data_IF_831163737965
#
_entry.id   IF_831163737965
#
_cell.length_a   1.000
_cell.length_b   1.000
_cell.length_c   1.000
_cell.angle_alpha   90.00
_cell.angle_beta   90.00
_cell.angle_gamma   90.00
#
_symmetry.space_group_name_H-M   'P 1'
#
loop_
_entity.id
_entity.type
_entity.pdbx_description
1 polymer ?
#
# COMPACT_ATOMS: atom_id res chain seq x y z
N UNK A 1 28.76 27.04 4.52
CA UNK A 1 29.56 26.70 3.35
C UNK A 1 30.48 25.34 3.49
N UNK A 2 30.39 24.00 2.92
CA UNK A 2 31.39 23.21 3.08
C UNK A 2 30.59 22.28 1.99
N UNK A 3 30.90 22.15 0.65
CA UNK A 3 30.18 21.59 -0.32
C UNK A 3 31.78 20.20 -0.13
N UNK A 4 30.96 18.94 0.25
CA UNK A 4 31.63 17.82 0.05
C UNK A 4 31.16 17.44 -1.20
N UNK A 5 32.29 17.15 -2.87
CA UNK A 5 32.08 16.68 -3.63
C UNK A 5 32.45 15.64 -3.12
N UNK A 6 31.90 14.60 -3.44
CA UNK A 6 31.94 12.46 -3.61
C UNK A 6 32.35 12.37 -5.31
N UNK A 7 33.19 12.86 -5.05
CA UNK A 7 33.60 11.86 -6.02
C UNK A 7 33.77 10.26 -6.26
N UNK A 8 32.90 9.78 -7.21
CA UNK A 8 32.68 8.58 -7.25
C UNK A 8 33.34 8.12 -8.79
N UNK A 9 34.50 7.73 -8.61
CA UNK A 9 35.61 7.08 -9.48
C UNK A 9 34.41 5.78 -9.92
N UNK A 10 34.55 6.11 -11.43
CA UNK A 10 33.56 5.51 -12.05
C UNK A 10 34.81 4.41 -12.52
N UNK A 11 34.29 2.61 -11.60
CA UNK A 11 35.09 1.73 -12.31
C UNK A 11 34.01 1.10 -13.03
N UNK A 12 34.23 1.25 -13.99
CA UNK A 12 33.59 1.17 -15.12
C UNK A 12 34.85 -0.50 -15.33
N UNK A 13 34.01 -1.57 -14.61
CA UNK A 13 33.89 -3.03 -15.09
C UNK A 13 33.05 -3.20 -16.09
N UNK A 14 33.90 -3.63 -17.54
CA UNK A 14 31.97 -3.98 -18.47
C UNK A 14 31.02 -4.98 -17.55
N UNK A 15 30.07 -4.07 -17.06
CA UNK A 15 28.78 -4.76 -16.51
C UNK A 15 27.80 -5.66 -17.57
N UNK A 16 28.00 -6.96 -17.54
CA UNK A 16 27.11 -7.79 -18.36
C UNK A 16 25.89 -7.30 -18.29
N UNK A 17 25.25 -6.57 -19.66
CA UNK A 17 24.12 -6.29 -19.57
C UNK A 17 22.86 -7.55 -19.33
N UNK A 18 21.85 -7.02 -18.07
CA UNK A 18 20.93 -8.33 -17.62
C UNK A 18 19.85 -8.09 -18.56
N UNK A 19 18.66 -8.84 -18.99
CA UNK A 19 17.37 -9.13 -19.80
C UNK A 19 16.20 -8.98 -17.80
N UNK A 20 16.06 -7.33 -17.41
CA UNK A 20 15.02 -7.10 -16.91
C UNK A 20 14.01 -6.72 -16.89
N UNK A 21 13.26 -7.45 -16.06
CA UNK A 21 11.53 -7.44 -16.92
C UNK A 21 10.71 -6.74 -15.45
N UNK A 22 10.38 -5.33 -15.67
CA UNK A 22 9.39 -4.46 -14.65
C UNK A 22 7.73 -4.73 -14.81
N UNK A 23 6.69 -5.33 -13.94
CA UNK A 23 5.42 -5.37 -14.23
C UNK A 23 4.55 -3.85 -13.93
N UNK A 24 3.24 -4.25 -14.07
CA UNK A 24 2.36 -3.41 -13.39
C UNK A 24 2.84 -1.71 -12.88
N UNK A 25 3.28 -1.44 -14.41
CA UNK A 25 3.19 0.06 -14.29
C UNK A 25 2.38 1.01 -15.45
N UNK A 26 1.52 1.10 -14.55
CA UNK A 26 -0.06 1.13 -15.37
C UNK A 26 0.24 2.93 -15.84
N UNK A 27 1.23 3.59 -15.26
CA UNK A 27 1.42 4.69 -15.77
C UNK A 27 2.67 5.70 -16.64
N UNK A 28 3.32 4.16 -16.68
CA UNK A 28 4.68 4.15 -18.04
C UNK A 28 5.94 5.19 -17.00
N UNK A 29 5.87 5.20 -15.52
CA UNK A 29 6.36 6.22 -15.16
C UNK A 29 8.01 6.27 -14.47
N UNK A 30 8.12 4.38 -14.20
CA UNK A 30 9.23 3.99 -13.94
C UNK A 30 10.63 4.76 -15.00
N UNK A 31 10.37 4.51 -16.07
CA UNK A 31 11.43 4.91 -16.61
C UNK A 31 11.46 6.82 -16.91
N UNK A 32 11.01 7.11 -16.45
CA UNK A 32 11.33 8.54 -16.07
C UNK A 32 12.02 8.91 -14.68
N UNK A 33 11.63 7.87 -13.95
CA UNK A 33 12.49 8.21 -12.30
C UNK A 33 13.68 8.81 -12.65
N UNK A 34 14.23 9.41 -11.60
CA UNK A 34 15.86 9.44 -11.88
C UNK A 34 16.41 8.26 -11.74
N UNK A 35 16.01 7.59 -10.29
CA UNK A 35 16.36 6.20 -9.80
C UNK A 35 16.63 5.45 -11.48
N UNK A 36 16.45 5.64 -12.36
CA UNK A 36 16.19 4.81 -13.92
C UNK A 36 17.66 4.16 -14.58
N UNK A 37 17.91 5.56 -14.28
CA UNK A 37 19.53 5.78 -14.71
C UNK A 37 20.60 4.92 -14.58
N UNK A 38 20.17 4.04 -13.18
CA UNK A 38 20.86 2.47 -12.34
C UNK A 38 20.93 1.74 -13.16
N UNK A 39 19.39 1.34 -13.98
CA UNK A 39 19.29 0.23 -14.66
C UNK A 39 19.23 0.17 -16.18
N UNK A 40 19.66 1.21 -16.55
CA UNK A 40 19.49 2.07 -17.89
C UNK A 40 20.59 1.44 -19.30
N UNK A 41 21.68 0.35 -18.34
CA UNK A 41 22.79 -0.13 -19.36
C UNK A 41 21.80 -1.31 -19.72
N UNK A 42 20.91 -1.56 -18.59
CA UNK A 42 20.29 -3.07 -19.05
C UNK A 42 19.51 -3.30 -20.21
N UNK A 43 19.02 -4.67 -20.50
CA UNK A 43 17.87 -4.68 -21.30
C UNK A 43 16.32 -4.61 -20.38
N UNK A 44 15.81 -3.84 -20.53
CA UNK A 44 14.55 -3.36 -19.19
C UNK A 44 13.19 -3.67 -20.29
N UNK A 45 12.61 -4.21 -20.38
CA UNK A 45 11.36 -4.08 -20.34
C UNK A 45 10.28 -3.96 -19.59
N UNK A 46 9.58 -2.91 -19.64
CA UNK A 46 8.19 -3.13 -18.68
C UNK A 46 6.86 -2.82 -19.36
N UNK A 47 5.56 -3.45 -18.34
CA UNK A 47 4.41 -4.42 -18.71
C UNK A 47 3.78 -3.01 -18.22
N UNK A 48 2.90 -2.03 -18.84
CA UNK A 48 2.38 -1.33 -18.43
C UNK A 48 0.72 -1.74 -18.14
N UNK A 49 0.59 -3.18 -18.40
CA UNK A 49 -0.43 -3.56 -17.81
C UNK A 49 -0.44 -5.00 -17.08
N UNK A 50 -1.76 -5.36 -16.26
CA UNK A 50 -1.56 -6.43 -15.45
C UNK A 50 -1.93 -8.02 -15.82
N UNK A 51 -1.54 -9.07 -15.58
CA UNK A 51 -1.92 -10.61 -15.57
C UNK A 51 -1.72 -11.16 -14.47
N UNK A 52 -2.39 -12.23 -14.38
CA UNK A 52 -2.42 -13.09 -13.41
C UNK A 52 -2.38 -14.67 -13.97
N UNK A 53 -2.74 -14.54 -15.55
CA UNK A 53 -2.29 -15.90 -16.23
C UNK A 53 -1.00 -16.03 -16.49
N UNK A 54 -0.93 -17.75 -15.61
CA UNK A 54 0.47 -18.07 -16.47
C UNK A 54 1.13 -18.37 -16.90
N UNK A 55 0.24 -18.82 -18.18
CA UNK A 55 0.43 -19.02 -19.68
C UNK A 55 0.95 -17.52 -19.99
N UNK A 56 0.47 -16.33 -20.21
CA UNK A 56 0.78 -14.95 -20.24
C UNK A 56 2.27 -14.72 -19.36
N UNK A 57 2.15 -14.92 -18.14
CA UNK A 57 3.55 -14.33 -17.52
C UNK A 57 4.61 -15.08 -17.77
N UNK A 58 4.15 -16.34 -18.11
CA UNK A 58 5.58 -17.19 -18.71
C UNK A 58 6.19 -16.80 -19.82
N UNK A 59 5.28 -16.69 -21.02
CA UNK A 59 5.45 -16.11 -21.84
C UNK A 59 6.40 -14.77 -22.03
N UNK A 60 6.19 -13.75 -21.08
CA UNK A 60 6.43 -12.51 -20.86
C UNK A 60 7.91 -12.46 -20.08
N UNK A 61 8.01 -13.63 -19.59
CA UNK A 61 9.55 -13.56 -18.47
C UNK A 61 10.39 -14.50 -19.22
N UNK A 62 10.04 -15.09 -20.57
CA UNK A 62 10.91 -16.54 -20.62
C UNK A 62 12.25 -15.87 -20.64
N UNK A 63 12.58 -14.88 -20.70
CA UNK A 63 14.11 -14.28 -21.10
C UNK A 63 14.46 -13.26 -19.72
N UNK A 64 13.75 -13.51 -19.03
CA UNK A 64 14.02 -12.04 -17.75
C UNK A 64 14.89 -12.87 -16.72
N UNK A 65 15.77 -12.40 -16.85
CA UNK A 65 16.98 -12.80 -15.50
C UNK A 65 16.89 -11.98 -14.09
N UNK A 66 16.11 -10.89 -14.22
CA UNK A 66 16.06 -9.88 -13.24
C UNK A 66 14.54 -9.47 -13.35
N UNK A 67 13.55 -9.69 -12.19
CA UNK A 67 12.45 -9.57 -12.05
C UNK A 67 11.79 -8.60 -11.05
N UNK A 68 11.18 -7.77 -11.39
CA UNK A 68 11.27 -5.81 -10.44
C UNK A 68 9.57 -6.11 -10.13
N UNK A 69 8.92 -6.48 -9.02
CA UNK A 69 7.95 -6.46 -8.76
C UNK A 69 7.16 -4.98 -8.27
N UNK A 70 6.01 -4.85 -8.36
CA UNK A 70 5.29 -3.40 -7.81
C UNK A 70 4.08 -3.51 -6.65
N UNK A 71 5.03 -3.80 -5.69
CA UNK A 71 4.07 -4.69 -4.50
C UNK A 71 3.30 -5.83 -4.62
N UNK A 72 2.50 -6.10 -4.12
CA UNK A 72 1.64 -7.70 -3.82
C UNK A 72 1.19 -7.42 -5.28
N UNK A 73 1.29 -7.08 -6.18
CA UNK A 73 0.31 -6.68 -7.36
C UNK A 73 -0.24 -8.53 -8.07
N UNK A 74 1.38 -8.72 -8.62
CA UNK A 74 1.41 -9.99 -9.22
C UNK A 74 1.60 -11.75 -8.24
N UNK A 75 1.50 -12.14 -8.31
CA UNK A 75 1.51 -13.59 -7.67
C UNK A 75 2.58 -14.35 -8.36
N UNK A 76 4.16 -14.53 -7.77
CA UNK A 76 4.43 -15.34 -7.87
C UNK A 76 4.91 -16.61 -7.59
N UNK A 77 4.40 -17.40 -7.69
CA UNK A 77 4.23 -18.86 -7.37
C UNK A 77 4.57 -19.52 -8.01
N UNK A 78 4.85 -21.09 -7.74
CA UNK A 78 5.13 -22.47 -8.25
C UNK A 78 5.43 -22.76 -9.35
N UNK A 79 3.88 -22.77 -9.82
CA UNK A 79 3.33 -23.17 -11.17
C UNK A 79 4.23 -21.89 -12.12
N UNK A 80 4.07 -20.62 -11.88
CA UNK A 80 4.92 -19.99 -12.73
C UNK A 80 6.32 -19.51 -12.56
N UNK A 81 7.25 -20.00 -11.38
CA UNK A 81 8.63 -20.16 -11.34
C UNK A 81 8.91 -21.47 -11.59
N UNK A 82 8.55 -22.33 -11.93
CA UNK A 82 9.15 -23.78 -12.87
C UNK A 82 9.13 -23.27 -14.43
N UNK A 83 8.52 -22.56 -14.44
CA UNK A 83 8.40 -21.89 -16.58
C UNK A 83 9.30 -20.75 -16.55
N UNK A 84 10.13 -20.21 -15.74
CA UNK A 84 11.06 -19.25 -15.58
C UNK A 84 12.45 -19.89 -16.05
N UNK A 85 12.92 -20.51 -16.67
CA UNK A 85 14.39 -20.93 -16.38
C UNK A 85 15.94 -20.00 -16.29
N UNK A 86 15.85 -18.89 -16.92
CA UNK A 86 16.76 -17.95 -16.99
C UNK A 86 16.57 -16.81 -15.88
N UNK A 87 15.67 -16.89 -14.87
CA UNK A 87 15.08 -15.67 -13.70
C UNK A 87 16.15 -16.08 -12.53
N UNK A 88 16.86 -14.94 -11.97
CA UNK A 88 18.16 -15.48 -10.95
C UNK A 88 17.63 -14.84 -9.99
N UNK A 89 17.48 -13.20 -10.10
CA UNK A 89 17.04 -12.24 -9.28
C UNK A 89 15.18 -11.66 -9.39
N UNK A 90 14.71 -12.18 -7.79
CA UNK A 90 13.42 -11.25 -7.98
C UNK A 90 13.54 -10.44 -7.02
N UNK A 91 13.79 -8.77 -7.48
CA UNK A 91 13.81 -7.27 -6.65
C UNK A 91 12.56 -6.17 -6.61
N UNK A 92 12.12 -6.26 -5.14
CA UNK A 92 11.31 -5.82 -4.50
C UNK A 92 11.41 -5.32 -3.31
N UNK A 93 10.49 -4.14 -3.28
CA UNK A 93 10.68 -3.49 -1.72
C UNK A 93 9.27 -3.91 -0.88
N UNK A 94 9.14 -4.00 0.48
CA UNK A 94 8.34 -4.15 1.68
C UNK A 94 7.95 -5.76 1.73
N UNK A 95 6.52 -5.91 1.97
CA UNK A 95 6.44 -7.31 2.36
C UNK A 95 6.20 -8.34 0.93
N UNK A 96 6.42 -9.65 1.19
CA UNK A 96 6.72 -10.48 0.19
C UNK A 96 5.52 -11.49 0.36
N UNK A 97 4.14 -11.52 0.45
CA UNK A 97 3.14 -12.61 0.94
C UNK A 97 2.67 -13.33 -0.77
N UNK A 98 2.95 -12.93 -1.57
CA UNK A 98 2.40 -12.75 -2.63
C UNK A 98 3.83 -13.71 -3.72
N UNK A 99 4.87 -14.21 -3.18
CA UNK A 99 6.27 -15.14 -3.43
C UNK A 99 5.71 -16.25 -2.78
N UNK A 100 6.69 -16.93 -3.46
CA UNK A 100 7.22 -18.75 -2.79
C UNK A 100 8.18 -18.99 -2.34
N UNK A 101 9.15 -18.55 -1.21
CA UNK A 101 9.89 -18.15 -1.21
C UNK A 101 11.09 -19.28 -1.19
N UNK A 102 10.53 -20.45 -0.57
CA UNK A 102 11.14 -22.00 -0.36
C UNK A 102 10.88 -22.32 -1.71
N UNK A 103 10.17 -21.93 -3.01
CA UNK A 103 10.13 -22.14 -4.40
C UNK A 103 11.10 -21.47 -4.79
N UNK A 104 11.69 -19.93 -4.80
CA UNK A 104 12.13 -19.56 -5.22
C UNK A 104 13.76 -20.08 -4.98
N UNK A 105 13.97 -20.43 -3.29
CA UNK A 105 15.37 -21.41 -3.05
C UNK A 105 15.67 -22.64 -3.96
N UNK A 106 14.64 -22.98 -3.68
CA UNK A 106 14.97 -24.57 -4.52
C UNK A 106 15.52 -24.22 -5.74
N UNK A 107 15.21 -23.49 -6.46
CA UNK A 107 14.97 -23.04 -7.83
C UNK A 107 16.38 -22.27 -8.32
N UNK A 108 17.17 -22.04 -7.18
CA UNK A 108 18.36 -20.82 -7.39
C UNK A 108 18.08 -19.40 -7.47
N UNK A 109 17.03 -19.17 -7.31
CA UNK A 109 16.23 -17.88 -7.84
C UNK A 109 16.57 -17.13 -6.23
N UNK A 110 17.34 -15.76 -6.38
CA UNK A 110 17.46 -15.04 -5.19
C UNK A 110 16.11 -13.94 -5.28
N UNK A 111 16.11 -13.94 -3.93
CA UNK A 111 14.84 -12.88 -3.71
C UNK A 111 15.14 -11.50 -2.76
N UNK A 112 15.34 -10.45 -3.28
CA UNK A 112 15.72 -9.16 -2.34
C UNK A 112 14.53 -8.61 -2.15
N UNK A 113 14.62 -7.68 -0.69
CA UNK A 113 13.31 -6.83 -0.58
C UNK A 113 13.97 -6.31 0.61
N UNK A 114 13.80 -4.70 0.36
CA UNK A 114 14.37 -3.75 1.57
C UNK A 114 13.06 -3.49 2.31
N UNK A 115 12.71 -4.10 3.65
CA UNK A 115 12.29 -4.11 5.00
C UNK A 115 12.14 -3.26 5.70
N UNK A 116 13.10 -2.21 5.66
CA UNK A 116 13.14 -0.89 6.53
C UNK A 116 13.46 0.36 5.26
N UNK A 117 11.95 0.77 5.01
CA UNK A 117 12.25 2.73 4.37
C UNK A 117 12.41 3.04 5.74
N UNK A 118 13.72 3.55 5.69
CA UNK A 118 14.20 4.95 6.48
C UNK A 118 12.91 6.13 6.74
N UNK A 119 12.47 6.35 5.70
CA UNK A 119 11.52 7.40 5.52
C UNK A 119 10.01 6.91 5.89
N UNK A 120 9.50 7.89 6.61
CA UNK A 120 8.11 7.93 7.04
C UNK A 120 6.86 7.58 5.88
N UNK A 121 6.17 6.92 5.45
CA UNK A 121 5.35 6.91 4.53
C UNK A 121 4.33 7.93 4.76
N UNK A 122 4.63 8.86 3.88
CA UNK A 122 3.92 10.50 4.08
C UNK A 122 2.61 10.57 3.55
N UNK A 123 2.94 10.19 1.89
CA UNK A 123 1.99 9.72 1.28
C UNK A 123 0.39 9.06 1.58
N UNK A 124 1.02 7.45 2.33
CA UNK A 124 -0.28 7.38 2.81
C UNK A 124 -1.10 8.12 4.12
N UNK A 125 -0.57 9.06 4.89
CA UNK A 125 -1.14 9.78 5.80
C UNK A 125 -1.84 11.12 4.93
N UNK A 126 -0.59 10.90 3.83
CA UNK A 126 -1.83 12.39 2.88
C UNK A 126 -3.38 12.15 2.57
N UNK A 127 -2.90 10.89 1.61
CA UNK A 127 -4.13 9.99 0.91
C UNK A 127 -4.92 9.89 1.86
N UNK A 128 -4.83 9.47 3.29
CA UNK A 128 -5.85 9.27 4.25
C UNK A 128 -6.30 10.38 4.61
N UNK A 129 -5.76 11.48 4.74
CA UNK A 129 -5.99 12.88 5.25
C UNK A 129 -7.31 13.26 3.78
N UNK A 130 -6.48 13.40 2.55
CA UNK A 130 -7.57 13.36 1.76
C UNK A 130 -9.07 12.56 1.43
N UNK A 131 -8.92 11.61 2.05
CA UNK A 131 -10.05 10.72 1.85
C UNK A 131 -11.18 11.45 2.78
N UNK A 132 -10.22 11.46 4.29
CA UNK A 132 -11.36 12.23 5.63
C UNK A 132 -11.71 13.18 4.87
N UNK A 133 -11.23 14.21 4.40
CA UNK A 133 -11.49 15.80 4.18
C UNK A 133 -12.44 15.61 2.95
N UNK A 134 -12.48 14.96 2.01
CA UNK A 134 -13.19 14.37 0.91
C UNK A 134 -14.96 13.56 1.60
N UNK A 135 -14.97 12.65 2.17
CA UNK A 135 -16.02 12.15 3.09
C UNK A 135 -16.30 13.38 3.89
N UNK A 136 -16.02 13.72 4.54
CA UNK A 136 -16.78 14.74 5.49
C UNK A 136 -17.45 16.05 4.83
N UNK A 137 -16.66 16.41 3.79
CA UNK A 137 -17.31 17.73 2.69
C UNK A 137 -17.65 17.04 1.62
N UNK A 138 -18.25 16.02 1.01
CA UNK A 138 -18.60 15.32 -0.03
C UNK A 138 -18.04 16.08 -1.24
N UNK A 139 -16.47 16.43 -1.06
CA UNK A 139 -15.72 16.71 -2.42
C UNK A 139 -16.21 16.09 -3.76
N UNK A 140 -16.46 14.51 -3.82
CA UNK A 140 -16.79 14.16 -5.50
C UNK A 140 -18.12 14.00 -6.04
N UNK A 141 -18.90 14.29 -4.53
CA UNK A 141 -20.37 14.10 -5.07
C UNK A 141 -20.57 15.50 -5.48
N UNK A 142 -19.89 16.79 -4.57
CA UNK A 142 -20.21 18.10 -5.15
C UNK A 142 -19.86 18.71 -6.52
N UNK A 143 -18.32 17.47 -6.84
CA UNK A 143 -18.14 18.19 -8.26
C UNK A 143 -18.90 17.16 -8.93
N UNK A 144 -19.10 15.90 -9.14
CA UNK A 144 -20.11 15.62 -9.96
C UNK A 144 -21.53 16.52 -10.16
N UNK A 145 -22.31 16.61 -8.87
CA UNK A 145 -23.23 17.35 -9.01
C UNK A 145 -23.07 19.20 -9.86
N UNK A 146 -21.89 19.84 -9.76
CA UNK A 146 -21.39 20.70 -10.38
C UNK A 146 -21.32 20.35 -12.27
N UNK A 147 -20.71 19.01 -12.57
CA UNK A 147 -20.49 18.92 -13.80
C UNK A 147 -21.78 18.60 -14.08
N UNK A 148 -22.67 18.42 -13.55
CA UNK A 148 -24.01 17.95 -13.83
C UNK A 148 -24.98 19.13 -14.20
N UNK A 149 -24.39 20.46 -13.87
CA UNK A 149 -24.84 22.02 -13.91
C UNK A 149 -25.78 22.53 -12.93
N UNK A 150 -25.53 21.52 -11.77
CA UNK A 150 -26.54 21.87 -10.03
C UNK A 150 -25.65 22.63 -9.57
N UNK A 151 -25.47 23.90 -8.91
CA UNK A 151 -24.76 23.96 -7.41
C UNK A 151 -24.82 23.17 -6.50
N UNK A 152 -25.05 23.66 -5.50
CA UNK A 152 -24.75 22.86 -4.24
C UNK A 152 -25.86 22.24 -3.76
N UNK A 153 -25.45 20.81 -3.31
CA UNK A 153 -25.93 19.43 -3.21
C UNK A 153 -26.58 19.57 -1.92
N UNK A 154 -25.65 19.16 -0.94
CA UNK A 154 -25.48 19.19 0.14
C UNK A 154 -24.99 20.01 1.33
N UNK A 155 -24.92 19.97 2.46
CA UNK A 155 -24.37 20.47 3.92
C UNK A 155 -23.09 19.49 4.37
N UNK A 156 -21.97 19.45 3.70
CA UNK A 156 -20.50 18.39 4.13
C UNK A 156 -20.15 19.16 6.20
N UNK A 157 -19.39 18.66 6.44
CA UNK A 157 -19.30 18.38 7.83
C UNK A 157 -17.75 19.02 7.71
N UNK A 158 -17.87 19.86 8.88
CA UNK A 158 -16.20 19.89 9.54
C UNK A 158 -15.58 19.19 10.52
N UNK A 159 -14.53 18.78 10.59
CA UNK A 159 -13.69 17.41 11.37
C UNK A 159 -13.29 18.37 12.74
N UNK A 160 -13.19 19.60 12.64
CA UNK A 160 -12.67 20.15 14.09
C UNK A 160 -14.05 19.92 14.95
N UNK A 161 -13.36 19.21 16.36
CA UNK A 161 -14.22 19.15 17.29
C UNK A 161 -14.87 17.69 17.38
N UNK A 162 -14.98 16.72 16.56
CA UNK A 162 -15.22 15.99 15.80
C UNK A 162 -14.42 14.95 16.50
N UNK A 163 -14.42 13.39 16.91
CA UNK A 163 -13.88 12.41 17.64
C UNK A 163 -13.19 11.86 16.26
N UNK A 164 -11.62 11.35 16.04
CA UNK A 164 -11.18 10.84 15.40
C UNK A 164 -10.53 9.11 16.17
N UNK A 165 -10.73 8.31 15.71
CA UNK A 165 -10.50 6.91 16.07
C UNK A 165 -9.92 6.31 14.93
N UNK A 166 -8.48 6.37 15.44
CA UNK A 166 -7.32 5.63 14.93
C UNK A 166 -6.90 3.91 15.76
N UNK A 167 -6.99 3.26 14.83
CA UNK A 167 -7.77 1.74 14.61
C UNK A 167 -5.87 1.19 14.90
N UNK A 168 -5.06 1.24 15.28
CA UNK A 168 -3.75 0.65 15.18
C UNK A 168 -2.81 2.07 14.98
N UNK A 169 -2.43 2.30 17.03
CA UNK A 169 -1.47 3.46 16.55
C UNK A 169 -0.15 2.77 16.58
N UNK A 170 0.18 2.66 15.59
CA UNK A 170 1.41 2.38 14.68
C UNK A 170 2.29 3.72 14.03
N UNK A 171 3.38 3.31 12.70
CA UNK A 171 4.11 4.38 12.35
C UNK A 171 3.11 5.45 11.97
N UNK A 172 1.97 4.66 10.79
CA UNK A 172 0.95 5.94 9.92
C UNK A 172 -0.12 5.93 10.92
N UNK A 173 -0.58 5.34 11.79
CA UNK A 173 -1.84 5.65 12.67
C UNK A 173 -1.19 6.84 13.46
N UNK A 174 -0.25 6.97 14.37
CA UNK A 174 0.64 8.51 14.78
C UNK A 174 0.55 9.65 13.91
N UNK A 175 0.94 9.08 12.94
CA UNK A 175 1.02 10.52 12.02
C UNK A 175 -0.07 11.15 11.32
N UNK A 176 -0.95 10.20 11.49
CA UNK A 176 -2.84 10.51 10.99
C UNK A 176 -3.30 10.97 12.56
N UNK A 177 -3.15 10.81 13.34
CA UNK A 177 -3.51 11.49 14.61
C UNK A 177 -2.90 12.50 14.90
N UNK A 178 -1.62 13.22 14.75
CA UNK A 178 -1.16 14.01 15.01
C UNK A 178 -1.33 15.18 13.96
N UNK A 179 -2.21 15.06 12.65
CA UNK A 179 -2.82 15.93 11.79
C UNK A 179 -4.31 15.93 12.37
N UNK A 180 -4.54 14.92 12.78
CA UNK A 180 -6.16 15.45 13.63
C UNK A 180 -6.29 15.86 14.53
N UNK A 181 -5.05 16.09 15.86
CA UNK A 181 -4.59 17.34 16.49
C UNK A 181 -4.59 18.53 15.89
N UNK A 182 -3.43 18.68 14.72
CA UNK A 182 -4.09 20.28 14.66
C UNK A 182 -5.16 20.89 13.85
N UNK A 183 -5.96 19.62 13.26
CA UNK A 183 -7.08 19.93 12.63
C UNK A 183 -8.62 20.33 13.53
N UNK A 184 -8.15 19.86 15.31
CA UNK A 184 -8.65 20.12 16.50
C UNK A 184 -9.93 19.49 16.52
N UNK A 185 -9.53 18.01 15.93
CA UNK A 185 -10.40 16.60 16.42
C UNK A 185 -10.01 16.26 17.93
N UNK A 186 -10.91 15.63 18.54
CA UNK A 186 -10.57 14.73 19.39
C UNK A 186 -10.23 13.24 19.13
N UNK A 187 -8.78 13.30 19.65
CA UNK A 187 -7.81 11.39 18.66
C UNK A 187 -7.87 10.63 20.11
N UNK A 188 -8.71 9.51 19.31
CA UNK A 188 -9.19 8.29 20.54
C UNK A 188 -7.84 7.07 19.42
N UNK A 189 -7.02 6.32 20.25
CA UNK A 189 -6.69 4.76 19.85
C UNK A 189 -7.28 3.77 20.07
N UNK A 190 -7.77 2.51 19.08
CA UNK A 190 -7.75 1.31 19.45
C UNK A 190 -6.91 0.94 18.75
N UNK A 191 -6.40 -0.83 19.51
CA UNK A 191 -5.65 -2.14 19.08
C UNK A 191 -5.19 -2.71 19.76
N UNK A 192 -3.90 -3.92 19.33
CA UNK A 192 -3.47 -4.64 20.22
C UNK A 192 -2.54 -3.31 21.78
N UNK A 193 -1.90 -4.19 22.62
CA UNK A 193 -1.56 -3.94 23.81
C UNK A 193 -0.37 -2.36 23.68
N UNK A 194 0.47 -3.27 22.57
CA UNK A 194 1.59 -1.95 22.14
C UNK A 194 1.40 -0.95 21.55
N UNK A 195 0.22 -1.25 20.76
CA UNK A 195 -0.77 -0.04 19.97
C UNK A 195 -1.07 0.87 21.40
N UNK A 196 -1.89 0.38 22.28
CA UNK A 196 -2.06 1.37 23.00
C UNK A 196 -1.55 1.83 24.39
N UNK A 197 -0.24 1.19 24.69
CA UNK A 197 0.55 1.59 25.07
C UNK A 197 1.31 3.17 24.69
N UNK A 198 1.93 2.70 23.30
CA UNK A 198 2.71 4.06 22.68
C UNK A 198 1.19 5.63 22.54
N UNK A 199 -0.11 5.16 22.48
CA UNK A 199 -1.07 6.19 22.24
C UNK A 199 -1.36 7.04 23.78
N UNK A 200 -1.01 5.95 24.86
CA UNK A 200 -0.54 6.63 26.40
C UNK A 200 0.49 7.22 26.29
N UNK A 201 1.14 6.88 26.00
CA UNK A 201 2.41 7.96 26.05
C UNK A 201 2.72 9.01 25.51
N UNK A 202 2.33 9.14 24.15
CA UNK A 202 1.76 10.25 23.65
C UNK A 202 0.37 11.28 23.71
N UNK A 203 -0.02 10.39 25.27
CA UNK A 203 -1.18 11.20 25.80
C UNK A 203 -2.62 11.42 24.70
N UNK A 204 -2.68 10.45 23.66
CA UNK A 204 -3.80 10.00 23.15
C UNK A 204 -4.95 9.33 23.83
N UNK A 205 -5.52 9.65 24.14
CA UNK A 205 -6.95 9.05 24.51
C UNK A 205 -7.16 7.15 24.45
N UNK A 206 -7.06 6.44 25.36
CA UNK A 206 -7.65 5.05 25.00
C UNK A 206 -9.05 4.81 25.51
N UNK A 207 -10.18 4.44 24.52
CA UNK A 207 -11.41 4.28 25.40
C UNK A 207 -11.56 2.96 25.87
N UNK A 208 -12.36 3.16 27.06
CA UNK A 208 -12.79 2.05 28.47
C UNK A 208 -13.01 0.74 27.78
N UNK A 209 -13.21 0.46 26.34
CA UNK A 209 -13.91 -0.91 25.63
C UNK A 209 -13.67 -0.51 24.25
N UNK A 210 -13.28 -1.50 23.42
CA UNK A 210 -13.75 -2.02 21.94
C UNK A 210 -15.29 -0.85 21.36
N UNK A 211 -16.40 -1.42 22.04
CA UNK A 211 -17.57 -0.71 21.86
C UNK A 211 -17.60 0.75 21.99
N UNK A 212 -17.23 0.94 22.82
CA UNK A 212 -16.78 2.71 23.32
C UNK A 212 -16.54 3.42 22.54
N UNK A 213 -15.03 2.67 21.79
CA UNK A 213 -14.45 3.28 20.23
C UNK A 213 -14.93 3.09 19.18
N UNK A 214 -16.24 1.98 18.31
CA UNK A 214 -16.78 2.41 17.31
C UNK A 214 -17.56 3.64 17.82
N UNK A 215 -18.37 3.30 18.72
CA UNK A 215 -19.62 4.17 19.60
C UNK A 215 -19.61 5.78 19.10
N UNK A 216 -18.14 5.82 20.02
CA UNK A 216 -17.85 7.46 20.13
C UNK A 216 -17.08 8.16 19.17
N UNK A 217 -16.36 7.63 18.09
CA UNK A 217 -15.85 7.88 16.69
C UNK A 217 -16.70 8.67 16.07
N UNK A 218 -16.38 9.68 15.57
CA UNK A 218 -17.17 10.27 14.10
C UNK A 218 -16.21 10.22 12.93
N UNK A 219 -15.34 9.17 12.93
CA UNK A 219 -14.26 9.21 11.71
C UNK A 219 -13.43 8.23 12.21
N UNK A 220 -13.66 6.83 11.92
CA UNK A 220 -12.41 5.89 12.19
C UNK A 220 -11.02 5.41 11.12
N UNK A 221 -9.80 5.57 11.60
CA UNK A 221 -9.03 5.13 10.19
C UNK A 221 -8.80 3.71 10.62
N UNK A 222 -8.21 3.20 9.66
CA UNK A 222 -7.60 1.81 9.92
C UNK A 222 -6.08 1.63 9.15
N UNK A 223 -5.41 1.87 10.32
CA UNK A 223 -3.56 1.13 10.14
C UNK A 223 -3.10 0.31 10.78
N UNK A 224 -4.08 -0.74 10.63
CA UNK A 224 -3.13 -2.42 11.25
C UNK A 224 -2.68 -3.08 10.28
N UNK A 225 -1.51 -4.07 10.20
CA UNK A 225 -0.61 -4.65 9.16
C UNK A 225 -1.66 -6.06 9.04
N UNK A 226 -2.37 -5.87 7.33
CA UNK A 226 -2.43 -7.77 7.66
C UNK A 226 -2.09 -8.90 8.08
N UNK A 227 -2.65 -9.93 8.82
CA UNK A 227 -1.99 -10.86 9.60
C UNK A 227 -3.10 -11.87 9.63
N UNK A 228 -2.75 -13.79 9.24
CA UNK A 228 -3.98 -13.95 9.80
C UNK A 228 -4.72 -14.10 10.90
N UNK A 229 -4.12 -13.37 12.34
CA UNK A 229 -4.73 -12.68 13.53
C UNK A 229 -5.25 -11.73 13.49
N UNK A 230 -5.19 -10.81 12.51
CA UNK A 230 -5.69 -9.28 11.66
C UNK A 230 -6.66 -9.59 10.72
N UNK A 231 -6.97 -10.86 9.83
CA UNK A 231 -7.79 -11.23 9.01
C UNK A 231 -9.70 -10.98 10.14
N UNK A 232 -10.64 -9.88 8.97
CA UNK A 232 -11.94 -10.00 9.74
C UNK A 232 -11.46 -9.21 11.11
N UNK A 233 -10.37 -8.89 11.78
CA UNK A 233 -10.16 -8.21 13.27
C UNK A 233 -11.28 -7.14 13.11
N UNK A 234 -11.87 -6.00 11.80
CA UNK A 234 -13.39 -5.38 11.88
C UNK A 234 -14.65 -6.04 11.97
N UNK A 235 -15.25 -6.43 12.84
CA UNK A 235 -16.45 -7.12 12.25
C UNK A 235 -17.73 -6.19 12.11
N UNK A 236 -18.83 -7.04 11.93
CA UNK A 236 -20.05 -6.32 11.73
C UNK A 236 -20.53 -6.00 13.12
N UNK A 237 -20.12 -6.39 14.56
CA UNK A 237 -20.73 -5.87 15.34
C UNK A 237 -20.24 -4.52 15.72
N UNK A 238 -18.66 -4.49 15.26
CA UNK A 238 -18.62 -2.83 15.35
C UNK A 238 -18.58 -1.94 14.50
N UNK A 239 -18.86 -2.32 13.19
CA UNK A 239 -19.33 -1.62 11.93
C UNK A 239 -20.70 -1.22 12.66
N UNK A 240 -21.54 -2.11 12.77
CA UNK A 240 -23.19 -1.84 13.60
C UNK A 240 -22.99 -0.80 14.50
N UNK A 241 -22.08 -0.88 15.61
CA UNK A 241 -21.78 0.19 16.96
C UNK A 241 -21.19 1.26 16.61
N UNK A 242 -21.03 1.43 14.86
CA UNK A 242 -21.02 3.29 14.74
C UNK A 242 -21.58 4.03 14.75
N UNK A 243 -21.59 5.32 14.17
CA UNK A 243 -23.00 6.25 14.29
C UNK A 243 -23.04 6.57 12.87
N UNK A 244 -24.55 6.54 12.57
CA UNK A 244 -25.28 6.35 11.90
C UNK A 244 -24.29 7.75 10.67
N UNK A 245 -24.02 8.62 11.15
CA UNK A 245 -23.45 9.83 10.46
C UNK A 245 -21.59 10.12 10.65
N UNK A 246 -21.04 8.07 11.43
CA UNK A 246 -19.60 8.03 11.11
C UNK A 246 -19.04 7.54 9.63
N UNK A 247 -17.77 7.98 9.03
CA UNK A 247 -17.09 8.20 8.31
C UNK A 247 -16.09 6.32 8.76
N UNK A 248 -16.19 5.16 7.97
CA UNK A 248 -14.77 4.58 8.00
C UNK A 248 -14.25 5.09 6.89
N UNK A 249 -12.71 4.71 6.91
CA UNK A 249 -11.55 4.73 5.98
C UNK A 249 -10.83 3.97 6.38
N UNK A 250 -10.61 2.94 5.29
CA UNK A 250 -9.32 2.23 4.95
C UNK A 250 -8.43 1.85 3.83
N UNK A 251 -7.42 2.62 4.26
CA UNK A 251 -5.70 3.15 3.78
C UNK A 251 -4.75 1.76 3.71
N UNK A 252 -5.30 0.77 4.45
CA UNK A 252 -4.79 -0.38 4.94
C UNK A 252 -4.62 -1.55 4.14
N UNK A 253 -5.68 -2.51 4.64
CA UNK A 253 -5.94 -3.78 3.68
C UNK A 253 -7.66 -3.92 3.98
N UNK A 254 -8.47 -3.88 2.69
CA UNK A 254 -10.08 -4.86 2.64
C UNK A 254 -9.95 -5.65 3.39
N UNK A 255 -9.28 -6.94 3.56
CA UNK A 255 -9.51 -8.31 4.82
C UNK A 255 -9.35 -7.76 5.87
N UNK A 256 -8.78 -6.54 6.52
CA UNK A 256 -9.10 -6.23 8.00
C UNK A 256 -10.72 -6.35 8.46
N UNK A 257 -11.25 -5.92 7.39
CA UNK A 257 -12.93 -6.05 7.82
C UNK A 257 -13.31 -7.38 7.46
N UNK A 258 -14.40 -8.03 7.81
CA UNK A 258 -14.94 -9.27 7.71
C UNK A 258 -15.54 -9.04 6.43
N UNK A 259 -15.09 -10.35 5.69
CA UNK A 259 -15.89 -10.51 3.86
C UNK A 259 -17.15 -9.86 4.08
N UNK A 260 -17.51 -9.44 2.88
CA UNK A 260 -18.61 -8.45 2.43
C UNK A 260 -19.49 -7.93 3.99
N UNK A 261 -18.77 -7.45 4.73
CA UNK A 261 -19.66 -7.23 6.11
C UNK A 261 -19.74 -5.42 6.06
N UNK A 262 -18.37 -4.59 5.41
CA UNK A 262 -18.67 -3.20 5.23
C UNK A 262 -19.36 -3.16 4.20
N UNK A 263 -20.39 -3.66 2.83
CA UNK A 263 -21.34 -3.48 1.99
C UNK A 263 -22.60 -3.75 2.59
N UNK A 264 -22.81 -4.49 3.30
CA UNK A 264 -23.68 -4.79 4.45
C UNK A 264 -24.08 -3.54 5.20
N UNK A 265 -22.90 -3.39 6.14
CA UNK A 265 -23.36 -2.36 7.09
C UNK A 265 -23.48 -0.99 6.50
N UNK A 266 -22.80 -0.56 5.39
CA UNK A 266 -23.56 0.53 4.88
C UNK A 266 -24.95 0.70 4.50
N UNK A 267 -24.81 -0.59 3.48
CA UNK A 267 -26.37 -0.70 3.00
C UNK A 267 -27.77 -0.36 4.38
N UNK A 268 -27.48 -0.87 5.96
CA UNK A 268 -27.53 -0.32 6.96
C UNK A 268 -27.78 0.76 7.47
N UNK A 269 -27.12 1.62 6.72
CA UNK A 269 -27.00 3.04 7.65
C UNK A 269 -26.08 3.06 8.42
N UNK A 270 -25.11 1.64 8.61
CA UNK A 270 -23.51 2.24 10.15
C UNK A 270 -23.17 1.34 10.03
N UNK A 271 -21.62 2.00 9.41
CA UNK A 271 -20.96 3.77 9.31
C UNK A 271 -21.76 4.33 7.85
N UNK A 272 -22.57 5.42 8.25
CA UNK A 272 -22.89 6.46 6.75
C UNK A 272 -22.44 6.63 6.24
N UNK A 273 -20.93 6.31 6.21
CA UNK A 273 -20.17 6.90 5.30
C UNK A 273 -18.71 5.64 5.18
N UNK A 274 -18.04 5.44 3.73
CA UNK A 274 -16.44 4.80 3.83
C UNK A 274 -16.25 5.30 2.64
N UNK A 275 -14.96 5.37 3.16
CA UNK A 275 -14.29 6.12 2.10
C UNK A 275 -12.36 4.63 2.23
N UNK A 276 -12.40 4.10 0.80
CA UNK A 276 -11.90 3.28 0.77
C UNK A 276 -10.13 3.31 -0.74
N UNK A 277 -9.29 2.90 -0.15
CA UNK A 277 -8.34 2.69 -1.26
C UNK A 277 -8.17 1.35 -1.64
N UNK A 278 -8.50 0.62 -1.06
CA UNK A 278 -8.17 -1.39 -0.44
C UNK A 278 -9.85 -1.96 -1.03
N UNK A 279 -9.06 -3.19 -1.56
CA UNK A 279 -10.11 -4.07 -1.96
C UNK A 279 -10.21 -5.44 -1.44
N UNK A 280 -10.62 -6.32 -1.77
CA UNK A 280 -10.68 -7.72 -1.34
C UNK A 280 -9.99 -8.90 -2.81
N UNK A 281 -10.58 -7.98 -4.05
CA UNK A 281 -9.76 -8.74 -4.97
C UNK A 281 -9.06 -7.17 -5.90
N UNK A 282 -7.68 -7.19 -6.10
CA UNK A 282 -7.04 -6.05 -6.84
C UNK A 282 -6.25 -6.82 -8.31
N UNK A 283 -6.17 -5.84 -9.39
CA UNK A 283 -7.20 -4.85 -9.54
C UNK A 283 -8.61 -4.90 -9.71
N UNK A 284 -9.31 -3.91 -9.56
CA UNK A 284 -10.77 -3.70 -9.47
C UNK A 284 -11.03 -3.54 -10.96
N UNK A 285 -11.23 -3.93 -11.77
CA UNK A 285 -11.80 -3.82 -13.21
C UNK A 285 -13.24 -3.89 -13.42
N UNK A 286 -13.62 -4.35 -12.43
CA UNK A 286 -15.30 -4.64 -12.33
C UNK A 286 -16.20 -3.05 -12.28
N UNK A 287 -16.68 -2.66 -13.02
CA UNK A 287 -17.58 -1.78 -13.29
C UNK A 287 -18.77 -1.67 -11.54
N UNK A 288 -19.25 -3.07 -12.22
CA UNK A 288 -20.02 -3.65 -11.03
C UNK A 288 -20.17 -3.83 -9.48
N UNK A 289 -18.45 -3.38 -9.31
CA UNK A 289 -18.52 -3.24 -7.87
C UNK A 289 -18.99 -3.26 -6.87
N UNK A 290 -19.72 -3.45 -5.77
CA UNK A 290 -20.83 -2.76 -4.83
C UNK A 290 -20.17 -1.51 -4.31
N UNK A 291 -19.33 -1.38 -3.80
CA UNK A 291 -18.66 -0.18 -3.62
C UNK A 291 -18.30 1.07 -4.35
N UNK A 292 -17.99 0.79 -5.64
CA UNK A 292 -17.94 2.25 -6.84
C UNK A 292 -19.14 2.38 -6.71
N UNK A 293 -20.55 1.64 -6.59
CA UNK A 293 -22.04 1.96 -7.00
C UNK A 293 -22.68 2.76 -6.14
N UNK A 294 -21.95 2.74 -4.55
CA UNK A 294 -22.49 3.06 -3.31
C UNK A 294 -22.22 4.83 -2.97
N UNK A 295 -23.39 5.75 -2.77
CA UNK A 295 -23.12 7.15 -3.24
C UNK A 295 -22.68 7.90 -2.04
N UNK A 296 -22.55 6.93 -0.93
CA UNK A 296 -22.12 7.18 0.13
C UNK A 296 -20.24 7.01 0.28
N UNK A 297 -20.41 5.90 -0.52
CA UNK A 297 -18.55 5.36 -0.45
C UNK A 297 -17.52 6.33 -1.49
N UNK A 298 -16.30 6.59 -1.14
CA UNK A 298 -15.65 7.06 -1.98
C UNK A 298 -14.15 5.99 -2.10
N UNK A 299 -14.22 5.44 -3.19
CA UNK A 299 -12.86 4.82 -3.77
C UNK A 299 -11.77 5.39 -4.22
N UNK A 300 -10.75 4.89 -4.13
CA UNK A 300 -9.54 5.45 -4.82
C UNK A 300 -8.68 3.96 -5.18
N UNK A 301 -8.24 3.61 -5.99
CA UNK A 301 -7.31 2.64 -6.72
C UNK A 301 -6.02 2.35 -6.06
N UNK A 302 -5.91 2.09 -5.18
CA UNK A 302 -4.53 1.76 -4.21
C UNK A 302 -3.36 2.93 -4.62
N UNK A 303 -3.98 3.76 -4.17
CA UNK A 303 -3.17 5.02 -4.63
C UNK A 303 -2.14 5.11 -3.53
N UNK A 304 -2.30 4.82 -2.01
CA UNK A 304 -1.71 5.45 -0.99
C UNK A 304 -0.05 5.41 -0.87
N UNK A 305 0.10 4.77 -1.52
CA UNK A 305 1.69 4.50 -2.05
C UNK A 305 1.99 5.33 -3.31
N UNK A 306 1.18 5.88 -4.30
CA UNK A 306 1.76 6.08 -5.73
C UNK A 306 1.67 7.62 -5.42
N UNK A 307 2.98 7.87 -5.48
CA UNK A 307 3.50 9.71 -5.39
C UNK A 307 4.94 9.56 -6.04
N UNK A 308 5.21 10.63 -6.88
CA UNK A 308 6.85 10.83 -7.24
C UNK A 308 7.65 10.25 -5.97
N UNK A 309 7.63 11.20 -4.66
CA UNK A 309 8.98 10.68 -3.96
C UNK A 309 9.11 9.22 -3.36
N UNK A 310 7.68 8.88 -3.35
CA UNK A 310 7.47 7.38 -2.34
C UNK A 310 8.10 6.18 -4.03
N UNK A 311 7.61 6.89 -5.01
CA UNK A 311 8.58 5.78 -6.88
C UNK A 311 9.43 5.77 -6.29
N UNK A 312 10.54 6.98 -6.50
CA UNK A 312 11.70 7.41 -6.78
C UNK A 312 12.69 6.52 -5.18
N UNK A 313 12.32 6.84 -4.04
CA UNK A 313 12.39 5.57 -3.31
C UNK A 313 12.72 4.29 -3.56
N UNK A 314 11.21 4.11 -3.58
CA UNK A 314 10.87 2.26 -3.50
C UNK A 314 11.94 1.73 -5.19
N UNK A 315 11.89 2.71 -5.86
CA UNK A 315 12.54 1.87 -6.79
C UNK A 315 13.98 2.31 -6.78
N UNK A 316 14.70 3.33 -6.21
CA UNK A 316 15.56 3.44 -5.66
C UNK A 316 16.40 2.35 -5.05
N UNK A 317 15.66 1.77 -4.39
CA UNK A 317 15.86 0.36 -3.15
C UNK A 317 16.18 -0.94 -4.44
N UNK A 318 15.07 -0.88 -5.32
CA UNK A 318 14.60 -1.84 -5.94
C UNK A 318 16.11 -2.17 -7.08
N UNK A 319 16.37 -0.59 -7.62
CA UNK A 319 17.45 -0.68 -8.73
C UNK A 319 18.78 -1.36 -7.92
N UNK A 320 18.86 -0.77 -6.86
CA UNK A 320 20.45 -0.71 -6.32
C UNK A 320 20.59 -2.42 -5.61
N UNK A 321 19.25 -3.11 -5.79
CA UNK A 321 19.31 -4.37 -5.35
C UNK A 321 20.03 -5.30 -6.79
N UNK A 322 19.39 -5.00 -7.79
CA UNK A 322 20.06 -4.95 -8.67
C UNK A 322 20.98 -5.08 -9.02
N UNK A 323 21.57 -3.83 -9.25
CA UNK A 323 23.09 -3.52 -9.07
C UNK A 323 24.00 -4.38 -8.40
N UNK A 324 23.96 -4.29 -7.14
CA UNK A 324 24.47 -5.13 -6.31
C UNK A 324 24.10 -6.47 -6.53
N UNK A 325 23.50 -7.30 -7.03
CA UNK A 325 23.51 -8.46 -7.54
C UNK A 325 24.52 -8.68 -8.60
N UNK A 326 24.35 -7.99 -10.02
CA UNK A 326 24.77 -8.08 -10.71
C UNK A 326 26.52 -7.67 -10.95
N UNK A 327 26.96 -6.79 -9.64
CA UNK A 327 28.04 -6.59 -8.99
C UNK A 327 28.63 -7.89 -8.24
N UNK A 328 28.08 -8.85 -7.74
CA UNK A 328 28.35 -10.22 -6.85
C UNK A 328 28.27 -9.97 -5.52
N UNK A 329 27.29 -8.98 -5.32
CA UNK A 329 27.77 -8.30 -3.72
C UNK A 329 26.02 -8.05 -3.57
N UNK A 330 25.40 -9.11 -3.54
CA UNK A 330 23.91 -9.03 -3.38
C UNK A 330 23.05 -8.26 -2.03
N UNK A 331 22.51 -7.31 -1.95
CA UNK A 331 21.66 -6.53 -0.43
C UNK A 331 20.68 -6.98 -0.74
N UNK A 332 20.44 -6.94 1.10
CA UNK A 332 18.76 -7.25 1.17
C UNK A 332 17.78 -8.42 0.81
N UNK A 333 18.99 -9.56 0.85
CA UNK A 333 18.49 -11.05 0.69
C UNK A 333 17.73 -11.32 2.06
N UNK A 334 16.44 -12.32 0.87
CA UNK A 334 15.49 -12.67 1.30
C UNK A 334 15.92 -13.97 2.33
N UNK A 335 15.97 -14.92 1.03
CA UNK A 335 16.61 -16.06 1.14
C UNK A 335 18.04 -16.75 0.99
N UNK A 336 19.07 -16.49 1.91
CA UNK A 336 20.32 -16.24 1.71
C UNK A 336 21.20 -17.89 1.34
N UNK A 337 20.14 -18.94 1.81
CA UNK A 337 20.77 -20.52 1.47
C UNK A 337 20.82 -20.85 0.33
N UNK A 338 20.05 -19.79 -0.71
CA UNK A 338 20.79 -20.26 -2.37
C UNK A 338 21.71 -19.59 -2.66
N UNK A 339 22.50 -18.94 -1.71
CA UNK A 339 24.05 -18.81 -2.32
C UNK A 339 24.72 -20.16 -1.62
N UNK A 340 24.33 -20.68 -0.89
CA UNK A 340 24.96 -22.16 -0.18
C UNK A 340 24.64 -22.95 -1.09
N UNK A 341 24.48 -22.86 -1.71
CA UNK A 341 23.88 -24.55 -3.29
C UNK A 341 24.74 -24.73 -3.75
N UNK A 342 26.02 -24.43 -3.75
CA UNK A 342 27.76 -24.42 -5.01
C UNK A 342 28.39 -25.96 -3.85
#
# INVERSE_FOLDING_TARGET
>A
MLHHDYNYANDTGDIEPMKITILDDYYDTIRHLPCFEKVAAHDVTIWNDHSQDVDVLAERFKDTEALVLIRERTHIRKALLERLPNLKLISQRSVYPHIDVDDCTRMGIMLCSSQHAGTPSYATVELTWGLILSAMRLIPQQMKSLQAGKWQMAVGKSVRGRTLGIYGYGRIGTAVAELGNAFGMNVQAWGGEGSLDRARADGIDVPASRETFFATSDVISLHVRLYPSTRGIITADDLGGMKPTATLVNTSRAPLIEDGKLVKALNAGRPGFAAVDVYESEPVTDTAYPLLNMPNVICTPHIGYVTEDEYNVQFTDIFDQIVAFNAGNPINVINPDVVKGE
#
